data_IF_810527960968
#
_entry.id   IF_810527960968
#
_cell.length_a   1.000
_cell.length_b   1.000
_cell.length_c   1.000
_cell.angle_alpha   90.00
_cell.angle_beta   90.00
_cell.angle_gamma   90.00
#
_symmetry.space_group_name_H-M   'P 1'
#
loop_
_entity.id
_entity.type
_entity.pdbx_description
1 polymer ?
#
# COMPACT_ATOMS: atom_id res chain seq x y z
N UNK A 1 -35.28 -5.72 -8.78
CA UNK A 1 -34.83 -6.76 -7.81
C UNK A 1 -34.09 -7.49 -7.88
N UNK A 2 -33.94 -8.21 -9.63
CA UNK A 2 -32.91 -9.10 -10.04
C UNK A 2 -31.43 -8.51 -10.44
N UNK A 3 -31.29 -6.98 -10.04
CA UNK A 3 -30.48 -6.51 -9.97
C UNK A 3 -29.24 -6.47 -8.44
N UNK A 4 -30.33 -6.88 -7.41
CA UNK A 4 -29.74 -7.24 -5.72
C UNK A 4 -28.97 -8.18 -6.06
N UNK A 5 -28.86 -9.18 -7.09
CA UNK A 5 -28.59 -10.51 -7.05
C UNK A 5 -27.14 -10.26 -7.66
N UNK A 6 -27.26 -8.92 -8.76
CA UNK A 6 -25.68 -8.69 -9.11
C UNK A 6 -25.01 -7.62 -8.60
N UNK A 7 -25.40 -6.84 -7.28
CA UNK A 7 -24.77 -6.24 -6.59
C UNK A 7 -24.22 -7.20 -5.58
N UNK A 8 -24.87 -7.99 -5.27
CA UNK A 8 -24.00 -8.88 -4.33
C UNK A 8 -23.02 -9.45 -4.90
N UNK A 9 -23.40 -9.91 -6.16
CA UNK A 9 -21.84 -10.78 -6.94
C UNK A 9 -20.27 -9.73 -6.89
N UNK A 10 -21.29 -8.28 -7.14
CA UNK A 10 -19.94 -6.98 -7.18
C UNK A 10 -19.55 -6.87 -6.23
N UNK A 11 -20.35 -7.01 -5.02
CA UNK A 11 -19.63 -6.83 -3.64
C UNK A 11 -19.15 -7.48 -2.62
N UNK A 12 -19.21 -8.89 -4.02
CA UNK A 12 -18.27 -10.43 -3.36
C UNK A 12 -17.26 -10.26 -4.07
N UNK A 13 -16.93 -9.79 -5.29
CA UNK A 13 -16.04 -10.14 -6.32
C UNK A 13 -14.85 -8.27 -5.99
N UNK A 14 -15.52 -7.64 -5.53
CA UNK A 14 -14.46 -6.41 -4.79
C UNK A 14 -14.35 -6.52 -3.05
N UNK A 15 -14.55 -7.73 -2.60
CA UNK A 15 -14.29 -7.78 -0.88
C UNK A 15 -12.90 -7.59 -0.76
N UNK A 16 -11.95 -7.04 -2.00
CA UNK A 16 -10.57 -6.93 -1.31
C UNK A 16 -10.22 -5.37 -1.55
N UNK A 17 -11.31 -4.30 -2.11
CA UNK A 17 -11.36 -3.43 -2.51
C UNK A 17 -12.12 -2.46 -2.07
N UNK A 18 -12.13 -1.37 -1.28
CA UNK A 18 -13.23 0.01 -0.87
C UNK A 18 -13.61 0.07 -2.03
N UNK A 19 -15.36 0.32 -1.67
CA UNK A 19 -16.51 0.42 -3.13
C UNK A 19 -15.77 1.82 -3.19
N UNK A 20 -16.19 2.30 -3.88
CA UNK A 20 -15.84 3.61 -4.83
C UNK A 20 -17.71 4.15 -5.49
N UNK A 21 -17.14 5.59 -4.99
CA UNK A 21 -18.74 5.96 -5.66
C UNK A 21 -19.27 6.65 -7.15
N UNK A 22 -19.76 5.99 -8.06
CA UNK A 22 -20.00 6.71 -9.10
C UNK A 22 -19.55 7.94 -9.41
N UNK A 23 -19.76 8.44 -8.65
CA UNK A 23 -19.61 10.28 -9.22
C UNK A 23 -17.99 10.39 -9.17
N UNK A 24 -17.26 9.58 -8.51
CA UNK A 24 -15.89 10.04 -8.28
C UNK A 24 -15.01 9.50 -9.32
N UNK A 25 -13.75 10.23 -9.66
CA UNK A 25 -13.02 9.42 -10.38
C UNK A 25 -12.84 8.43 -10.39
N UNK A 26 -13.01 7.48 -11.46
CA UNK A 26 -12.35 6.01 -11.51
C UNK A 26 -10.99 5.91 -11.35
N UNK A 27 -9.92 4.85 -11.22
CA UNK A 27 -8.84 4.35 -10.78
C UNK A 27 -8.17 4.31 -12.30
N UNK A 28 -7.26 4.28 -13.02
CA UNK A 28 -6.58 3.69 -14.15
C UNK A 28 -6.66 2.08 -13.82
N UNK A 29 -6.80 1.90 -14.96
CA UNK A 29 -7.60 0.10 -14.85
C UNK A 29 -5.30 -0.39 -15.05
N UNK A 30 -4.03 0.04 -15.39
CA UNK A 30 -2.99 -0.24 -15.33
C UNK A 30 -2.29 -0.21 -13.87
N UNK A 31 -3.47 0.39 -12.69
CA UNK A 31 -3.02 0.42 -11.43
C UNK A 31 -3.13 -0.98 -10.90
N UNK A 32 -1.99 -1.75 -9.82
CA UNK A 32 -1.96 -2.58 -9.02
C UNK A 32 -3.14 -2.76 -7.83
N UNK A 33 -3.73 -3.89 -7.52
CA UNK A 33 -4.52 -3.81 -6.80
C UNK A 33 -4.46 -3.21 -5.58
N UNK A 34 -3.00 -2.74 -4.83
CA UNK A 34 -2.88 -1.82 -3.79
C UNK A 34 -2.73 -0.73 -3.79
N UNK A 35 -2.53 -0.50 -5.33
CA UNK A 35 -2.66 1.39 -6.02
C UNK A 35 -3.74 1.31 -6.04
N UNK A 36 -5.00 0.16 -6.19
CA UNK A 36 -6.18 0.90 -6.54
C UNK A 36 -6.95 1.08 -5.04
N UNK A 37 -6.71 0.21 -4.23
CA UNK A 37 -7.19 0.45 -2.72
C UNK A 37 -6.77 1.85 -2.17
N UNK A 38 -4.90 2.30 -2.76
CA UNK A 38 -5.03 3.53 -2.10
C UNK A 38 -5.59 4.73 -2.88
N UNK A 39 -5.83 4.42 -4.16
CA UNK A 39 -6.34 5.39 -4.72
C UNK A 39 -8.07 6.02 -4.77
N UNK A 40 -9.12 4.54 -4.05
CA UNK A 40 -10.34 4.43 -3.20
C UNK A 40 -10.75 5.49 -2.58
N UNK A 41 -9.50 4.95 -1.07
CA UNK A 41 -9.36 5.68 0.02
C UNK A 41 -9.28 6.85 -0.62
N UNK A 42 -8.55 7.50 -1.36
CA UNK A 42 -8.01 9.04 -1.38
C UNK A 42 -9.20 9.80 -1.88
N UNK A 43 -9.99 9.30 -2.98
CA UNK A 43 -10.78 9.48 -3.86
C UNK A 43 -12.29 9.74 -2.88
N UNK A 44 -12.54 8.49 -1.85
CA UNK A 44 -13.76 8.68 -1.31
C UNK A 44 -13.58 9.17 0.08
N UNK A 45 -12.12 9.67 0.74
CA UNK A 45 -12.10 10.59 1.71
C UNK A 45 -12.44 11.96 1.66
N UNK A 46 -12.48 12.55 0.50
CA UNK A 46 -12.75 14.09 -0.26
C UNK A 46 -13.93 13.97 -0.90
N UNK A 47 -14.30 15.35 -1.22
CA UNK A 47 -16.00 15.49 -1.83
C UNK A 47 -15.43 14.82 -3.28
N UNK A 48 -16.74 14.90 -3.78
CA UNK A 48 -16.30 13.94 -5.14
C UNK A 48 -15.91 15.05 -6.47
N UNK A 49 -16.00 16.29 -6.18
CA UNK A 49 -15.11 17.40 -6.94
C UNK A 49 -14.06 17.58 -6.64
N UNK A 50 -13.25 16.86 -5.58
CA UNK A 50 -11.75 17.61 -5.18
C UNK A 50 -10.72 16.81 -6.44
N UNK A 51 -11.21 15.59 -7.14
CA UNK A 51 -10.44 15.11 -8.12
C UNK A 51 -11.12 14.82 -9.28
N UNK A 52 -10.21 15.69 -10.46
CA UNK A 52 -11.05 15.96 -12.10
C UNK A 52 -9.83 14.63 -12.61
N UNK A 53 -10.13 14.50 -14.19
CA UNK A 53 -8.95 13.99 -15.26
C UNK A 53 -7.77 14.56 -14.70
N UNK A 54 -7.62 16.59 -14.81
CA UNK A 54 -6.12 16.73 -14.59
C UNK A 54 -5.42 16.49 -13.54
N UNK A 55 -5.73 15.70 -12.44
CA UNK A 55 -4.97 15.33 -11.25
C UNK A 55 -4.85 13.61 -11.64
N UNK A 56 -5.04 13.34 -12.96
CA UNK A 56 -4.86 11.40 -12.95
C UNK A 56 -3.38 11.03 -12.56
N UNK A 57 -2.44 11.67 -13.39
CA UNK A 57 -1.29 11.02 -13.07
C UNK A 57 -0.72 11.28 -12.10
N UNK A 58 -0.83 13.03 -11.44
CA UNK A 58 -0.40 13.10 -9.53
C UNK A 58 -1.16 11.97 -9.41
N UNK A 59 -2.30 11.65 -8.85
CA UNK A 59 -2.54 10.32 -8.15
C UNK A 59 -2.45 9.05 -8.40
N UNK A 60 -1.91 8.70 -9.71
CA UNK A 60 -1.40 7.53 -9.82
C UNK A 60 0.01 7.05 -9.28
N UNK A 61 0.52 8.39 -9.41
CA UNK A 61 2.24 8.90 -8.98
C UNK A 61 1.64 8.83 -7.33
N UNK A 62 1.17 9.36 -6.52
CA UNK A 62 0.74 9.01 -5.32
C UNK A 62 0.68 8.17 -4.67
N UNK A 63 -0.08 6.98 -5.14
CA UNK A 63 -0.23 6.10 -5.06
C UNK A 63 0.70 4.82 -5.74
N UNK A 64 1.43 4.98 -6.22
CA UNK A 64 2.70 3.91 -6.71
C UNK A 64 3.62 4.56 -5.56
N UNK A 65 4.01 5.48 -5.42
CA UNK A 65 4.61 5.77 -4.22
C UNK A 65 4.26 5.69 -2.61
N UNK A 66 3.08 5.49 -2.71
CA UNK A 66 2.44 4.90 -1.08
C UNK A 66 2.76 3.57 -1.09
N UNK A 67 2.31 3.08 -1.72
CA UNK A 67 2.70 1.36 -1.91
C UNK A 67 4.15 0.89 -1.70
N UNK A 68 4.81 1.54 -3.22
CA UNK A 68 6.17 1.29 -2.66
C UNK A 68 7.13 1.68 -1.65
N UNK A 69 5.96 2.89 -0.95
CA UNK A 69 6.80 3.09 0.58
C UNK A 69 6.71 2.26 1.81
N UNK A 70 5.30 1.39 1.14
CA UNK A 70 5.13 0.65 2.39
C UNK A 70 6.29 -0.70 2.44
N UNK A 71 5.97 -1.12 0.78
CA UNK A 71 7.02 -2.59 0.70
C UNK A 71 8.34 -1.90 1.41
N UNK A 72 8.82 -0.97 0.49
CA UNK A 72 10.09 -0.98 1.29
C UNK A 72 10.50 -0.51 2.60
N UNK A 73 9.73 -0.32 3.09
CA UNK A 73 9.55 0.06 4.73
C UNK A 73 9.47 -1.24 5.30
N UNK A 74 8.87 -2.34 4.88
CA UNK A 74 8.52 -3.13 5.49
C UNK A 74 9.59 -4.20 5.29
N UNK A 75 10.79 -3.65 3.86
CA UNK A 75 11.89 -4.20 3.27
C UNK A 75 13.29 -3.89 4.33
N UNK A 76 13.08 -2.18 4.87
CA UNK A 76 14.00 -2.03 5.44
C UNK A 76 14.17 -2.31 6.90
N UNK A 77 13.02 -2.67 7.58
CA UNK A 77 12.64 -3.30 8.88
C UNK A 77 13.02 -4.31 8.73
N UNK A 78 13.08 -5.71 7.89
CA UNK A 78 13.58 -7.07 7.38
C UNK A 78 14.73 -6.77 7.75
N UNK A 79 15.54 -6.03 6.99
CA UNK A 79 16.80 -6.08 6.52
C UNK A 79 17.10 -5.19 8.40
N UNK A 80 17.02 -4.68 8.88
CA UNK A 80 17.46 -4.33 10.10
C UNK A 80 17.35 -4.77 11.14
N UNK A 81 16.32 -5.66 10.99
CA UNK A 81 16.17 -6.89 11.98
C UNK A 81 17.54 -7.62 12.02
N UNK A 82 17.49 -8.22 10.68
CA UNK A 82 18.28 -9.25 10.14
C UNK A 82 19.91 -8.22 10.70
N UNK A 83 20.39 -7.30 10.65
CA UNK A 83 21.39 -6.70 10.79
C UNK A 83 21.74 -6.31 11.99
N UNK A 84 20.66 -6.31 12.87
CA UNK A 84 20.68 -6.27 14.35
C UNK A 84 20.99 -7.91 14.74
N UNK A 85 20.66 -8.73 14.65
CA UNK A 85 20.81 -10.03 14.67
C UNK A 85 22.24 -10.36 14.63
N UNK A 86 22.52 -9.70 13.45
CA UNK A 86 24.33 -10.04 12.77
C UNK A 86 25.15 -9.43 13.84
N UNK A 87 24.62 -8.04 14.03
CA UNK A 87 25.70 -6.98 14.88
C UNK A 87 26.05 -7.74 16.26
N UNK A 88 24.55 -8.01 16.88
CA UNK A 88 24.47 -8.50 18.59
C UNK A 88 25.31 -10.06 18.28
N UNK A 89 25.89 -10.72 17.68
CA UNK A 89 26.54 -11.61 17.21
C UNK A 89 27.96 -11.26 17.14
N UNK A 90 28.19 -10.04 15.76
CA UNK A 90 29.77 -9.63 15.82
C UNK A 90 30.32 -9.18 17.38
N UNK A 91 29.38 -8.18 18.18
CA UNK A 91 30.14 -7.74 19.13
C UNK A 91 30.17 -8.69 19.94
N UNK A 92 28.96 -9.63 20.24
CA UNK A 92 29.65 -11.20 21.34
C UNK A 92 31.37 -11.21 20.98
N UNK A 93 31.59 -11.98 19.59
CA UNK A 93 32.83 -12.17 19.44
C UNK A 93 33.63 -11.13 19.84
N UNK A 94 33.22 -10.04 19.37
CA UNK A 94 34.60 -9.20 20.12
C UNK A 94 34.88 -8.79 20.98
N UNK A 95 33.72 -8.95 21.65
CA UNK A 95 33.85 -8.71 23.01
C UNK A 95 34.97 -9.78 23.77
N UNK A 96 34.25 -11.25 23.35
CA UNK A 96 35.50 -11.94 23.76
C UNK A 96 36.38 -11.93 23.48
N UNK A 97 37.14 -11.54 22.12
CA UNK A 97 38.27 -11.42 21.47
C UNK A 97 38.85 -10.16 22.84
N UNK A 98 38.31 -9.20 22.89
CA UNK A 98 38.94 -8.63 24.12
C UNK A 98 39.29 -9.21 25.10
N UNK A 99 38.43 -9.63 25.43
CA UNK A 99 38.71 -9.77 27.34
C UNK A 99 39.36 -10.79 26.81
N UNK A 100 40.28 -11.71 26.03
CA UNK A 100 40.88 -12.88 25.26
C UNK A 100 42.22 -11.88 25.60
N UNK A 101 42.59 -10.61 25.21
CA UNK A 101 43.54 -10.14 24.81
C UNK A 101 44.13 -9.40 25.92
#
# INVERSE_FOLDING_TARGET
MAQRGRKSLAATTAVSLPALAESRLQPSLHLSDPEINVWIRLVNDNPASSFTETHRDMMEMYCRHVVQARLLTTQIEEFELEWLARDDGLRSEEQTSELQS
#
